data_IF_895515703191
#
_entry.id   IF_895515703191
#
_cell.length_a   1.000
_cell.length_b   1.000
_cell.length_c   1.000
_cell.angle_alpha   90.00
_cell.angle_beta   90.00
_cell.angle_gamma   90.00
#
_symmetry.space_group_name_H-M   'P 1'
#
loop_
_entity.id
_entity.type
_entity.pdbx_description
1 polymer ?
#
# COMPACT_ATOMS: atom_id res chain seq x y z
N UNK A 1 -2.30 -14.96 -23.06
CA UNK A 1 -2.31 -13.92 -22.08
C UNK A 1 -1.62 -13.23 -22.12
N UNK A 2 -1.95 -11.94 -22.48
CA UNK A 2 -1.45 -10.84 -22.86
C UNK A 2 -0.77 -10.13 -21.62
N UNK A 3 1.03 -10.45 -21.68
CA UNK A 3 1.69 -9.70 -20.76
C UNK A 3 2.14 -8.80 -20.37
N UNK A 4 2.33 -7.54 -19.78
CA UNK A 4 2.85 -6.08 -19.66
C UNK A 4 4.03 -6.39 -18.89
N UNK A 5 5.23 -6.91 -19.47
CA UNK A 5 6.02 -6.96 -18.86
C UNK A 5 7.10 -5.20 -18.11
N UNK A 6 7.67 -4.90 -16.74
CA UNK A 6 8.44 -4.27 -16.62
C UNK A 6 9.73 -4.12 -16.95
N UNK A 7 9.91 -2.95 -17.88
CA UNK A 7 11.42 -2.24 -18.04
C UNK A 7 11.95 -1.58 -16.77
N UNK A 8 13.18 -1.64 -17.02
CA UNK A 8 13.64 -1.12 -15.64
C UNK A 8 14.03 0.28 -15.66
N UNK A 9 13.88 0.56 -16.98
CA UNK A 9 13.84 2.13 -16.68
C UNK A 9 12.38 2.41 -16.69
N UNK A 10 11.01 2.26 -17.33
CA UNK A 10 9.76 2.65 -16.34
C UNK A 10 10.12 2.44 -14.63
N UNK A 11 10.31 1.67 -14.33
CA UNK A 11 10.34 0.78 -13.18
C UNK A 11 11.06 2.02 -12.35
N UNK A 12 12.37 2.49 -12.93
CA UNK A 12 12.77 3.94 -12.22
C UNK A 12 11.83 4.97 -12.13
N UNK A 13 12.05 5.31 -13.30
CA UNK A 13 11.14 6.31 -13.87
C UNK A 13 9.47 6.13 -12.46
N UNK A 14 9.06 5.56 -12.22
CA UNK A 14 7.90 5.28 -11.41
C UNK A 14 8.39 5.50 -9.50
N UNK A 15 9.30 5.02 -9.92
CA UNK A 15 9.97 5.05 -8.26
C UNK A 15 10.32 6.62 -7.95
N UNK A 16 10.66 6.83 -9.14
CA UNK A 16 11.02 8.64 -8.81
C UNK A 16 10.10 9.75 -8.29
N UNK A 17 8.73 9.31 -9.54
CA UNK A 17 7.25 9.51 -9.54
C UNK A 17 6.91 9.70 -7.84
N UNK A 18 7.23 8.67 -7.24
CA UNK A 18 6.81 8.13 -5.58
C UNK A 18 7.56 9.32 -4.26
N UNK A 19 8.98 9.08 -5.14
CA UNK A 19 9.89 9.63 -4.00
C UNK A 19 8.93 11.30 -4.18
N UNK A 20 8.52 11.81 -5.36
CA UNK A 20 8.14 12.98 -5.58
C UNK A 20 6.69 13.22 -4.57
N UNK A 21 6.19 12.31 -5.33
CA UNK A 21 4.75 12.01 -4.45
C UNK A 21 4.64 12.18 -3.00
N UNK A 22 5.50 11.70 -2.12
CA UNK A 22 6.13 11.35 -0.87
C UNK A 22 6.34 12.64 -0.32
N UNK A 23 7.14 13.44 -0.83
CA UNK A 23 7.56 14.83 -0.72
C UNK A 23 6.04 15.85 -0.35
N UNK A 24 4.89 15.29 -0.61
CA UNK A 24 3.76 16.16 -0.31
C UNK A 24 3.58 15.70 0.83
N UNK A 25 3.33 17.01 2.13
CA UNK A 25 3.40 16.69 3.32
C UNK A 25 2.00 15.18 3.69
N UNK A 26 1.06 15.65 3.27
CA UNK A 26 -0.77 15.31 3.52
C UNK A 26 0.14 13.78 3.21
N UNK A 27 0.58 13.16 2.14
CA UNK A 27 1.24 11.63 1.33
C UNK A 27 2.02 10.94 2.93
N UNK A 28 2.50 11.89 3.58
CA UNK A 28 3.26 11.23 4.58
C UNK A 28 2.47 10.71 5.76
N UNK A 29 1.40 10.72 5.40
CA UNK A 29 0.02 9.64 6.22
C UNK A 29 0.09 8.21 5.84
N UNK A 30 1.31 8.10 4.45
CA UNK A 30 0.89 6.53 4.01
C UNK A 30 2.13 5.60 5.06
N UNK A 31 2.70 6.50 6.28
CA UNK A 31 3.35 5.69 7.45
C UNK A 31 2.37 5.23 8.32
N UNK A 32 0.95 5.46 8.61
CA UNK A 32 -0.23 4.85 8.91
C UNK A 32 -1.20 3.95 8.75
N UNK A 33 -0.91 3.61 7.33
CA UNK A 33 -0.78 2.56 6.41
C UNK A 33 -0.11 1.31 6.85
N UNK A 34 -0.75 -0.03 7.05
CA UNK A 34 0.28 -1.31 6.78
C UNK A 34 0.98 -2.07 5.95
N UNK A 35 1.45 -2.73 5.49
CA UNK A 35 1.70 -3.76 4.61
C UNK A 35 2.70 -2.94 3.34
N UNK A 36 2.14 -3.03 2.22
CA UNK A 36 2.84 -2.55 0.86
C UNK A 36 3.20 -0.97 1.22
N UNK A 37 2.02 -0.24 1.24
CA UNK A 37 2.30 1.21 0.64
C UNK A 37 2.63 2.02 2.10
N UNK A 38 2.64 1.66 3.84
CA UNK A 38 4.30 1.93 4.70
C UNK A 38 5.18 1.34 3.65
N UNK A 39 5.57 0.35 3.21
CA UNK A 39 7.03 -0.26 3.03
C UNK A 39 7.59 1.17 2.24
N UNK A 40 6.85 1.28 1.04
CA UNK A 40 7.12 1.86 0.07
C UNK A 40 7.17 3.55 0.70
N UNK A 41 6.49 4.17 1.39
CA UNK A 41 6.30 5.09 2.10
C UNK A 41 8.33 5.35 3.01
N UNK A 42 8.31 4.09 3.42
CA UNK A 42 9.71 3.86 4.23
C UNK A 42 11.11 3.73 3.33
N UNK A 43 10.40 3.06 1.93
CA UNK A 43 11.54 3.27 1.44
C UNK A 43 12.48 5.08 0.74
N UNK A 44 10.95 6.14 0.68
CA UNK A 44 11.87 7.15 -0.07
C UNK A 44 12.06 8.12 1.50
N UNK A 45 10.90 8.01 2.74
CA UNK A 45 10.86 8.80 3.94
C UNK A 45 11.95 8.64 4.65
N UNK A 46 12.74 10.00 4.75
CA UNK A 46 13.73 8.91 5.68
C UNK A 46 13.41 9.39 7.43
N UNK A 47 13.89 8.44 8.34
CA UNK A 47 13.04 8.83 9.23
C UNK A 47 13.79 9.83 10.38
N UNK A 48 14.94 10.09 9.81
CA UNK A 48 15.90 11.24 11.10
C UNK A 48 15.33 12.93 10.44
N UNK A 49 14.69 13.01 9.70
CA UNK A 49 14.89 14.76 9.03
C UNK A 49 13.16 15.00 8.74
N UNK A 50 12.32 14.17 8.42
CA UNK A 50 11.00 14.32 7.68
C UNK A 50 9.76 13.90 8.48
N UNK A 51 10.15 13.34 9.73
CA UNK A 51 8.90 12.86 10.76
C UNK A 51 8.56 13.81 11.82
N UNK A 52 9.71 15.11 11.84
CA UNK A 52 9.52 16.01 13.14
C UNK A 52 8.36 17.42 12.31
N UNK A 53 7.97 17.02 10.89
CA UNK A 53 6.98 17.75 10.41
C UNK A 53 6.07 17.04 9.86
N UNK A 54 5.71 15.49 10.52
CA UNK A 54 4.53 15.08 10.47
C UNK A 54 3.06 15.98 10.77
N UNK A 55 2.09 15.69 10.64
CA UNK A 55 1.13 15.82 11.23
C UNK A 55 1.08 15.83 13.19
N UNK A 56 0.67 16.69 13.72
CA UNK A 56 0.70 16.49 15.31
C UNK A 56 0.31 15.37 15.90
N UNK A 57 1.25 14.45 17.12
CA UNK A 57 1.01 13.29 17.48
C UNK A 57 -0.62 13.52 18.16
N UNK A 58 -1.04 14.48 18.33
CA UNK A 58 -2.90 14.44 18.40
C UNK A 58 -3.90 14.02 17.32
N UNK A 59 -3.03 13.67 16.09
CA UNK A 59 -4.19 12.76 15.01
C UNK A 59 -4.24 11.61 15.24
N UNK A 60 -4.37 10.45 16.39
CA UNK A 60 -4.90 9.61 16.87
C UNK A 60 -5.85 9.37 16.76
N UNK A 61 -6.42 8.17 15.89
CA UNK A 61 -7.71 7.18 15.68
C UNK A 61 -9.20 7.53 15.46
N UNK A 62 -9.19 8.81 14.79
CA UNK A 62 -10.33 8.80 14.16
C UNK A 62 -10.47 10.51 13.11
N UNK A 63 -11.12 10.49 12.09
CA UNK A 63 -11.25 11.90 11.54
C UNK A 63 -11.51 12.46 12.67
N UNK A 64 -10.57 13.63 13.42
CA UNK A 64 -11.16 14.30 14.06
C UNK A 64 -12.01 15.56 13.57
N UNK A 65 -13.06 15.71 13.86
CA UNK A 65 -13.48 17.02 13.65
C UNK A 65 -13.21 17.86 14.49
N UNK A 66 -12.21 18.78 14.01
CA UNK A 66 -12.17 19.98 14.90
C UNK A 66 -13.19 20.88 15.38
N UNK A 67 -13.97 20.84 16.33
CA UNK A 67 -15.43 21.31 16.48
C UNK A 67 -14.38 23.12 17.08
N UNK A 68 -14.40 23.31 15.70
CA UNK A 68 -14.20 25.26 15.48
C UNK A 68 -15.79 25.69 14.91
N UNK A 69 -15.97 26.96 14.22
CA UNK A 69 -17.27 27.59 13.93
C UNK A 69 -17.32 26.59 12.58
N UNK A 70 -16.36 26.00 11.93
CA UNK A 70 -16.52 24.64 10.66
C UNK A 70 -16.09 23.58 11.45
N UNK A 71 -16.36 22.42 10.94
CA UNK A 71 -16.08 21.07 10.88
C UNK A 71 -14.88 21.05 10.22
N UNK A 72 -13.66 20.85 10.55
CA UNK A 72 -12.44 20.26 9.46
C UNK A 72 -12.48 19.31 9.74
N UNK A 73 -12.26 18.11 8.66
CA UNK A 73 -12.17 17.32 8.20
C UNK A 73 -10.66 16.25 7.69
N UNK A 74 -10.03 15.47 8.63
CA UNK A 74 -8.69 15.17 7.85
C UNK A 74 -9.08 14.23 6.90
N UNK A 75 -8.00 15.17 5.38
CA UNK A 75 -7.83 14.67 4.22
C UNK A 75 -6.86 13.65 4.24
N UNK A 76 -7.78 12.27 4.33
CA UNK A 76 -6.94 11.29 4.33
C UNK A 76 -6.32 10.74 2.60
N UNK A 77 -5.48 9.53 2.74
CA UNK A 77 -5.12 9.58 1.04
C UNK A 77 -6.49 8.73 -0.08
N UNK A 78 -5.90 9.48 -1.02
CA UNK A 78 -6.96 9.49 -1.98
C UNK A 78 -6.93 7.64 -2.67
N UNK A 79 -8.06 7.21 -3.19
CA UNK A 79 -7.50 5.70 -3.79
C UNK A 79 -6.60 5.98 -4.91
N UNK A 80 -7.02 7.38 -5.53
CA UNK A 80 -6.06 7.68 -6.89
C UNK A 80 -4.38 7.31 -6.51
N UNK A 81 -4.11 8.00 -5.42
CA UNK A 81 -2.94 8.12 -4.42
C UNK A 81 -2.13 7.10 -4.34
N UNK A 82 -3.20 6.04 -3.57
CA UNK A 82 -2.46 5.01 -3.27
C UNK A 82 -2.15 4.14 -5.24
N UNK A 83 -2.92 3.83 -6.11
CA UNK A 83 -3.12 3.84 -6.75
C UNK A 83 -1.53 4.45 -7.54
N UNK A 84 -1.36 5.34 -7.93
CA UNK A 84 -0.06 6.15 -8.05
C UNK A 84 1.20 5.29 -7.45
N UNK A 85 0.85 5.38 -6.21
CA UNK A 85 2.64 4.60 -4.94
C UNK A 85 2.43 3.48 -5.43
N UNK A 86 1.24 2.57 -6.05
CA UNK A 86 1.39 1.08 -6.20
C UNK A 86 1.89 0.89 -7.72
N UNK A 87 2.13 2.24 -8.29
CA UNK A 87 2.72 1.76 -10.22
C UNK A 87 1.64 1.40 -10.37
N UNK A 88 0.13 1.50 -10.27
CA UNK A 88 -1.14 1.01 -11.47
C UNK A 88 -0.93 2.38 -12.44
N UNK A 89 -0.75 0.92 -13.87
CA UNK A 89 -1.78 2.07 -14.82
C UNK A 89 -2.32 0.74 -15.44
N UNK A 90 -3.22 1.71 -16.81
CA UNK A 90 -4.57 1.30 -17.37
C UNK A 90 -3.77 1.25 -18.64
N UNK A 91 -4.15 -0.09 -19.28
CA UNK A 91 -3.62 -0.88 -20.67
C UNK A 91 -5.32 -0.43 -21.05
N UNK A 92 -5.65 0.35 -22.13
CA UNK A 92 -6.32 0.85 -23.22
C UNK A 92 -6.69 -0.11 -24.13
N UNK A 93 -7.37 -0.74 -25.01
CA UNK A 93 -7.60 -1.85 -26.31
C UNK A 93 -8.90 -0.63 -27.08
N UNK A 94 -8.94 -1.32 -28.20
CA UNK A 94 -10.36 -0.18 -29.11
C UNK A 94 -11.33 -1.24 -28.77
N UNK A 95 -12.38 -0.70 -28.05
CA UNK A 95 -13.80 -1.81 -28.23
C UNK A 95 -13.54 -2.58 -27.03
N UNK A 96 -12.50 -2.86 -25.80
CA UNK A 96 -12.82 -2.91 -24.47
C UNK A 96 -12.11 -2.27 -23.21
N UNK A 97 -12.60 -2.15 -21.84
CA UNK A 97 -12.93 -1.99 -20.67
C UNK A 97 -11.59 -1.76 -20.68
N UNK A 98 -10.44 -1.37 -20.08
CA UNK A 98 -9.18 -0.68 -19.59
C UNK A 98 -8.88 -2.10 -18.52
N UNK A 99 -7.54 -2.31 -19.17
CA UNK A 99 -7.27 -3.64 -17.90
C UNK A 99 -5.88 -2.93 -17.22
N UNK A 100 -6.26 -3.29 -15.96
CA UNK A 100 -4.96 -2.69 -14.94
C UNK A 100 -4.26 -3.33 -14.41
N UNK A 101 -2.84 -3.28 -14.72
CA UNK A 101 -1.75 -4.10 -14.07
C UNK A 101 -1.07 -2.81 -12.85
N UNK A 102 -0.52 -3.37 -11.97
CA UNK A 102 0.50 -2.90 -10.78
C UNK A 102 2.10 -3.55 -10.55
N UNK A 103 2.91 -1.94 -10.17
CA UNK A 103 4.18 -3.42 -9.86
C UNK A 103 3.89 -3.64 -8.27
N UNK A 104 2.92 -3.50 -7.53
CA UNK A 104 2.41 -3.72 -6.22
C UNK A 104 0.88 -4.18 -6.29
N UNK A 105 0.44 -5.16 -5.20
CA UNK A 105 -0.55 -5.07 -4.97
C UNK A 105 -1.22 -3.84 -4.59
N UNK A 106 -2.40 -3.63 -5.24
CA UNK A 106 -3.71 -2.49 -3.96
C UNK A 106 -3.67 -2.56 -2.66
N UNK A 107 -4.00 -1.90 -2.00
CA UNK A 107 -3.75 -1.89 -0.38
C UNK A 107 -5.19 -2.95 0.43
N UNK A 108 -6.52 -2.55 -0.95
CA UNK A 108 -7.55 -3.86 -0.40
C UNK A 108 -7.08 -5.02 -0.59
N UNK A 109 -5.92 -5.56 -1.59
CA UNK A 109 -5.48 -6.46 -2.30
C UNK A 109 -4.27 -7.20 -1.47
N UNK A 110 -4.00 -6.23 -0.95
CA UNK A 110 -3.03 -6.88 0.44
C UNK A 110 -3.90 -6.79 2.17
N UNK A 111 -4.76 -5.97 1.96
CA UNK A 111 -5.70 -6.65 3.30
C UNK A 111 -6.39 -7.52 3.50
N UNK A 112 -6.21 -8.31 4.43
CA UNK A 112 -6.92 -9.64 4.55
C UNK A 112 -6.09 -11.01 3.47
N UNK A 113 -4.84 -10.25 3.23
CA UNK A 113 -4.24 -11.52 2.51
C UNK A 113 -3.57 -12.48 3.52
N UNK A 114 -2.81 -13.02 3.19
CA UNK A 114 -1.91 -14.03 4.04
C UNK A 114 -0.85 -13.90 4.40
N UNK A 115 -0.29 -12.32 4.00
CA UNK A 115 0.85 -11.28 4.75
C UNK A 115 0.58 -10.64 5.22
N UNK A 116 -0.85 -9.80 5.56
CA UNK A 116 -1.48 -9.13 6.02
C UNK A 116 -1.68 -9.83 7.75
N UNK A 117 -0.41 -9.93 8.14
CA UNK A 117 -0.17 -10.38 9.92
C UNK A 117 -0.43 -9.14 10.89
N UNK A 118 -0.79 -8.05 10.60
CA UNK A 118 -1.02 -6.85 11.75
C UNK A 118 0.59 -6.47 11.77
N UNK A 119 1.59 -6.89 11.05
CA UNK A 119 2.91 -6.28 11.20
C UNK A 119 3.86 -6.58 9.83
N UNK A 120 4.65 -5.62 10.01
CA UNK A 120 5.73 -6.49 9.08
C UNK A 120 7.02 -7.30 8.90
N UNK A 121 6.76 -8.60 8.35
CA UNK A 121 7.30 -9.56 9.42
C UNK A 121 8.49 -9.25 8.32
N UNK A 122 9.42 -10.50 8.74
CA UNK A 122 10.74 -10.80 7.76
C UNK A 122 10.12 -11.75 6.30
N UNK A 123 9.23 -12.20 6.04
CA UNK A 123 8.73 -13.15 4.82
C UNK A 123 8.28 -11.70 3.94
N UNK A 124 7.19 -10.56 4.69
CA UNK A 124 7.21 -9.57 3.94
C UNK A 124 8.58 -8.56 3.28
N UNK A 125 9.41 -8.70 4.06
CA UNK A 125 10.38 -7.85 3.48
C UNK A 125 11.02 -8.74 2.51
N UNK A 126 11.22 -9.98 3.00
CA UNK A 126 12.33 -11.36 1.33
C UNK A 126 11.27 -11.21 0.48
N UNK A 127 9.68 -11.09 0.25
CA UNK A 127 9.32 -11.02 -0.75
C UNK A 127 9.21 -9.65 -1.57
N UNK A 128 8.87 -8.46 -0.66
CA UNK A 128 9.11 -7.24 -1.00
C UNK A 128 10.90 -6.71 -1.89
N UNK A 129 11.96 -7.77 -1.40
CA UNK A 129 13.17 -6.90 -1.76
C UNK A 129 13.23 -8.07 -3.11
N UNK A 130 12.95 -9.20 -3.15
CA UNK A 130 12.94 -10.04 -4.45
C UNK A 130 12.10 -9.62 -5.53
N UNK A 131 10.84 -9.23 -5.27
CA UNK A 131 10.07 -8.34 -6.29
C UNK A 131 10.75 -6.88 -6.78
N UNK A 132 11.34 -6.39 -5.56
CA UNK A 132 12.42 -4.92 -6.04
C UNK A 132 13.06 -5.40 -6.89
N UNK A 133 14.08 -6.53 -7.04
CA UNK A 133 15.24 -6.74 -7.34
C UNK A 133 14.29 -7.10 -9.23
N UNK A 134 12.98 -8.18 -8.71
CA UNK A 134 12.62 -8.80 -9.91
C UNK A 134 12.77 -7.58 -11.09
N UNK A 135 12.18 -6.35 -11.08
CA UNK A 135 12.02 -5.36 -11.52
C UNK A 135 13.22 -4.29 -11.74
N UNK A 136 14.08 -3.87 -11.06
CA UNK A 136 15.22 -3.00 -11.45
C UNK A 136 16.06 -3.90 -12.01
N UNK A 137 16.32 -5.50 -11.87
CA UNK A 137 16.96 -6.35 -12.93
C UNK A 137 16.66 -6.10 -14.36
N UNK A 138 15.15 -5.24 -14.82
CA UNK A 138 14.91 -5.68 -16.07
C UNK A 138 13.94 -6.40 -16.61
N UNK A 139 13.07 -7.31 -15.29
CA UNK A 139 12.63 -8.49 -15.46
C UNK A 139 11.21 -8.19 -14.88
N UNK A 140 10.23 -9.21 -14.89
CA UNK A 140 9.37 -9.79 -14.11
C UNK A 140 7.89 -9.05 -15.06
N UNK A 141 6.79 -9.71 -15.05
CA UNK A 141 5.58 -9.19 -15.13
C UNK A 141 4.79 -8.45 -14.37
N UNK A 142 3.99 -7.69 -14.64
CA UNK A 142 3.07 -6.46 -13.88
C UNK A 142 1.89 -7.72 -14.03
N UNK A 143 1.43 -7.45 -12.74
CA UNK A 143 0.26 -8.26 -12.39
C UNK A 143 -0.80 -7.22 -12.61
N UNK A 144 -2.14 -7.74 -12.73
CA UNK A 144 -3.65 -7.84 -12.73
C UNK A 144 -3.81 -7.76 -10.95
N UNK A 145 -5.04 -7.63 -10.67
CA UNK A 145 -5.80 -7.23 -9.33
C UNK A 145 -6.12 -9.23 -8.84
N UNK A 146 -6.10 -9.84 -9.96
CA UNK A 146 -6.65 -11.36 -9.47
C UNK A 146 -5.30 -12.32 -9.60
N UNK A 147 -3.95 -11.50 -10.22
CA UNK A 147 -2.88 -12.62 -10.06
C UNK A 147 -1.91 -11.68 -8.72
N UNK A 148 -2.86 -10.37 -8.16
CA UNK A 148 -2.09 -10.14 -6.97
C UNK A 148 -2.54 -11.14 -5.85
N UNK A 149 -3.94 -11.53 -5.71
CA UNK A 149 -4.75 -12.18 -5.06
C UNK A 149 -4.09 -13.67 -4.82
N UNK A 150 -3.71 -14.39 -5.84
CA UNK A 150 -3.09 -15.93 -6.38
C UNK A 150 -1.32 -15.47 -5.64
N UNK A 151 -0.56 -14.32 -5.54
CA UNK A 151 0.47 -14.16 -5.59
C UNK A 151 0.91 -13.90 -4.07
N UNK A 152 -0.66 -13.45 -3.12
CA UNK A 152 -0.40 -13.22 -2.18
C UNK A 152 -1.07 -13.68 -1.13
N UNK A 153 -1.58 -14.41 -1.60
CA UNK A 153 -2.80 -15.48 -0.89
C UNK A 153 -2.21 -15.87 0.41
N UNK A 154 -0.98 -16.14 0.25
CA UNK A 154 0.19 -16.47 2.00
C UNK A 154 -0.58 -17.62 2.01
N UNK A 155 0.01 -17.95 3.68
CA UNK A 155 -0.64 -19.19 4.49
C UNK A 155 -2.59 -19.08 4.75
N UNK A 156 -3.03 -20.07 4.20
CA UNK A 156 -4.22 -20.38 4.52
C UNK A 156 -4.81 -20.26 6.12
N UNK A 157 -3.79 -20.33 6.85
CA UNK A 157 -3.96 -20.83 8.72
C UNK A 157 -3.64 -19.32 8.87
N UNK A 158 -2.71 -18.65 8.38
CA UNK A 158 -2.87 -17.09 9.18
C UNK A 158 -3.59 -16.07 8.82
N UNK A 159 -4.60 -16.65 7.73
CA UNK A 159 -5.80 -15.72 7.34
C UNK A 159 -6.63 -16.38 8.47
N UNK A 160 -6.76 -17.72 8.77
CA UNK A 160 -8.02 -17.83 9.71
C UNK A 160 -7.69 -17.71 11.05
N UNK A 161 -6.20 -17.39 11.42
CA UNK A 161 -5.81 -16.85 12.75
C UNK A 161 -6.65 -15.71 12.94
N UNK A 162 -5.50 -14.16 12.15
CA UNK A 162 -5.83 -13.24 11.90
C UNK A 162 -7.84 -12.88 12.04
N UNK A 163 -8.72 -13.65 11.08
CA UNK A 163 -9.72 -13.12 11.56
C UNK A 163 -10.34 -13.62 12.97
N UNK A 164 -9.89 -14.85 13.18
CA UNK A 164 -9.86 -15.33 14.92
C UNK A 164 -9.91 -14.28 15.92
N UNK A 165 -8.87 -13.72 15.56
CA UNK A 165 -7.85 -12.61 16.64
C UNK A 165 -8.44 -11.11 16.46
N UNK A 166 -9.10 -10.96 14.98
CA UNK A 166 -10.29 -9.96 15.11
C UNK A 166 -11.52 -10.21 15.41
N UNK A 167 -12.01 -10.62 15.15
CA UNK A 167 -13.18 -10.95 15.75
C UNK A 167 -12.96 -10.91 17.23
N UNK A 168 -12.49 -11.68 18.62
CA UNK A 168 -11.99 -11.65 19.60
C UNK A 168 -11.57 -10.57 20.12
N UNK A 169 -10.87 -9.47 19.53
CA UNK A 169 -10.55 -8.14 19.82
C UNK A 169 -11.84 -6.83 19.76
N UNK A 170 -12.22 -7.23 19.19
CA UNK A 170 -13.70 -6.77 18.28
C UNK A 170 -14.48 -7.00 19.61
N UNK A 171 -15.07 -8.03 19.97
CA UNK A 171 -15.83 -8.40 21.40
C UNK A 171 -15.11 -8.25 22.57
N UNK A 172 -13.76 -8.31 22.70
CA UNK A 172 -13.17 -7.12 24.11
C UNK A 172 -13.59 -6.07 23.95
N UNK A 173 -13.04 -5.45 23.23
CA UNK A 173 -13.62 -3.51 22.77
C UNK A 173 -15.02 -3.43 23.05
N UNK A 174 -15.88 -4.02 22.49
CA UNK A 174 -17.65 -4.37 22.95
C UNK A 174 -17.93 -4.33 24.31
N UNK A 175 -17.27 -5.36 25.05
CA UNK A 175 -17.54 -5.52 25.96
C UNK A 175 -17.08 -4.70 27.49
N UNK A 176 -16.45 -3.57 27.29
CA UNK A 176 -16.12 -2.41 28.21
C UNK A 176 -16.41 -0.94 27.61
#
# INVERSE_FOLDING_TARGET
>A
METANADSVDFFAYLGKCRNLLTIRRLRKCLRFGGIIWRLAILFLNFDDELDDSPSPDALNHPQTLVGRDALIDDGVSKEELELLTGTFEVYRMGSKATKFSYWPAHHVWSGSGFDMGAWTPDNEDWFVGRFKLYSDGGGRLLRVHEWISNINGFKDARIMMKGLEKRARSFIEQN
#
